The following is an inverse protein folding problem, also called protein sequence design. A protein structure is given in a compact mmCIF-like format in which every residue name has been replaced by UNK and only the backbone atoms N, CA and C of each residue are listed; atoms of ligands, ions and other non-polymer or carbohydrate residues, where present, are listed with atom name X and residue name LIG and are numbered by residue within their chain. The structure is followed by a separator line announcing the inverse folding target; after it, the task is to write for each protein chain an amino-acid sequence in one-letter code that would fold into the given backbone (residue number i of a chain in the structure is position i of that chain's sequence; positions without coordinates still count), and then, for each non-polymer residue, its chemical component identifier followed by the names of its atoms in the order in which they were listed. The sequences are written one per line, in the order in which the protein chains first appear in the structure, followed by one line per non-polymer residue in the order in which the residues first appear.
data_IF_099219316607
#
_entry.id   IF_099219316607
#
_cell.length_a   1.000
_cell.length_b   1.000
_cell.length_c   1.000
_cell.angle_alpha   90.00
_cell.angle_beta   90.00
_cell.angle_gamma   90.00
#
_symmetry.space_group_name_H-M   'P 1'
#
loop_
_entity.id
_entity.type
_entity.pdbx_description
1 polymer ?
#
# COMPACT_ATOMS: atom_id res chain seq x y z
N UNK A 1 -22.12 53.44 -27.90
CA UNK A 1 -21.56 54.05 -26.28
C UNK A 1 -20.45 52.76 -26.18
N UNK A 2 -19.70 53.05 -26.29
CA UNK A 2 -18.41 52.55 -25.48
C UNK A 2 -17.92 52.01 -24.08
N UNK A 3 -18.02 51.48 -23.41
CA UNK A 3 -17.27 51.36 -22.30
C UNK A 3 -16.21 50.44 -22.23
N UNK A 4 -14.65 50.89 -21.50
CA UNK A 4 -13.65 50.32 -21.92
C UNK A 4 -13.03 49.39 -20.44
N UNK A 5 -12.21 48.24 -20.82
CA UNK A 5 -11.72 47.56 -19.56
C UNK A 5 -10.80 48.22 -19.12
N UNK A 6 -10.54 48.02 -17.62
CA UNK A 6 -8.92 48.51 -17.14
C UNK A 6 -7.92 47.72 -17.33
N UNK A 7 -6.87 47.63 -18.15
CA UNK A 7 -5.69 46.35 -17.81
C UNK A 7 -4.80 47.00 -16.87
N UNK A 8 -4.86 45.58 -16.19
CA UNK A 8 -3.81 45.68 -14.62
C UNK A 8 -2.26 45.17 -15.63
N UNK A 9 -1.31 45.58 -15.54
CA UNK A 9 -0.19 45.34 -15.70
C UNK A 9 0.26 44.74 -14.51
N UNK A 10 1.11 43.68 -14.48
CA UNK A 10 1.47 42.58 -13.59
C UNK A 10 2.94 42.86 -13.95
N UNK A 11 4.13 43.17 -13.24
CA UNK A 11 5.88 43.43 -13.36
C UNK A 11 6.38 41.66 -12.97
N UNK A 12 7.42 41.36 -14.20
CA UNK A 12 8.30 40.49 -14.20
C UNK A 12 9.01 40.84 -13.05
N UNK A 13 9.51 40.25 -11.92
CA UNK A 13 10.89 40.32 -11.48
C UNK A 13 11.06 39.23 -11.19
N UNK A 14 12.60 38.92 -12.04
CA UNK A 14 13.51 37.41 -12.21
C UNK A 14 14.54 37.72 -10.52
N UNK A 15 14.26 36.82 -10.51
CA UNK A 15 15.66 36.21 -9.57
C UNK A 15 16.80 35.44 -10.09
N UNK A 16 18.30 35.91 -10.07
CA UNK A 16 19.08 34.89 -10.28
C UNK A 16 19.52 34.37 -9.07
N UNK A 17 19.77 32.39 -9.19
CA UNK A 17 20.47 32.02 -8.23
C UNK A 17 21.52 31.15 -8.92
N UNK A 18 22.57 31.83 -8.03
CA UNK A 18 24.07 31.41 -8.76
C UNK A 18 24.53 30.40 -7.80
N UNK A 19 24.47 29.15 -8.22
CA UNK A 19 25.59 28.02 -7.63
C UNK A 19 26.54 28.11 -7.66
N UNK A 20 27.64 28.27 -6.14
CA UNK A 20 28.86 27.68 -6.16
C UNK A 20 29.09 26.06 -5.51
N UNK A 21 29.96 25.79 -6.85
CA UNK A 21 30.42 24.98 -6.35
C UNK A 21 31.65 24.35 -5.25
N UNK A 22 32.00 23.67 -4.67
CA UNK A 22 32.92 23.55 -3.66
C UNK A 22 32.91 21.84 -3.58
N UNK A 23 34.26 21.25 -3.92
CA UNK A 23 34.75 20.17 -4.01
C UNK A 23 35.62 19.66 -2.91
N UNK A 24 35.42 18.60 -2.67
CA UNK A 24 36.24 17.79 -0.88
C UNK A 24 36.45 16.56 -0.94
N UNK A 25 37.65 16.67 -1.55
CA UNK A 25 38.04 14.96 -1.10
C UNK A 25 38.64 14.70 -0.14
N UNK A 26 38.49 13.69 0.51
CA UNK A 26 39.69 13.24 1.33
C UNK A 26 39.35 11.60 2.24
N UNK A 27 39.92 10.55 1.40
CA UNK A 27 40.25 9.17 1.34
C UNK A 27 41.09 9.54 2.85
N UNK A 28 41.16 8.80 3.50
CA UNK A 28 42.27 7.73 4.16
C UNK A 28 41.81 6.86 5.36
N UNK A 29 41.40 5.59 5.05
CA UNK A 29 41.54 4.50 6.36
C UNK A 29 42.25 3.82 5.90
N UNK A 30 43.43 2.60 6.67
CA UNK A 30 43.12 2.21 7.67
C UNK A 30 44.12 1.86 8.77
N UNK A 31 43.68 0.79 9.82
CA UNK A 31 44.33 -0.28 10.49
C UNK A 31 44.29 -0.13 12.13
N UNK A 32 43.55 -1.15 12.59
CA UNK A 32 43.55 -2.19 12.73
C UNK A 32 44.60 -2.40 14.43
N UNK A 33 43.86 -2.99 15.21
CA UNK A 33 44.38 -4.11 16.34
C UNK A 33 43.41 -4.79 17.32
N UNK A 34 43.61 -6.58 16.87
CA UNK A 34 42.45 -7.40 18.19
C UNK A 34 43.86 -8.42 18.49
N UNK A 35 43.89 -8.22 19.22
CA UNK A 35 44.89 -9.95 19.92
C UNK A 35 43.74 -10.56 19.96
N UNK A 36 43.80 -11.98 19.75
CA UNK A 36 43.76 -13.75 19.65
C UNK A 36 44.53 -14.24 21.00
N UNK A 37 44.34 -14.85 22.13
CA UNK A 37 44.64 -15.76 22.79
C UNK A 37 44.10 -17.01 23.10
N UNK A 38 44.91 -18.10 23.16
CA UNK A 38 44.32 -19.47 22.93
C UNK A 38 43.53 -20.07 23.77
N UNK A 39 42.89 -21.37 23.20
CA UNK A 39 42.60 -22.84 23.95
C UNK A 39 43.23 -23.08 25.13
N UNK A 40 42.23 -23.21 26.09
CA UNK A 40 43.20 -24.77 27.30
C UNK A 40 41.84 -25.32 26.92
N UNK A 41 42.02 -27.04 27.38
CA UNK A 41 41.94 -28.38 27.14
C UNK A 41 41.42 -28.59 28.40
N UNK A 42 40.87 -29.33 29.21
CA UNK A 42 40.86 -30.22 30.29
C UNK A 42 39.33 -30.87 30.48
N UNK A 43 39.45 -31.84 30.60
CA UNK A 43 38.27 -33.39 30.66
C UNK A 43 37.23 -33.94 30.99
N UNK A 44 36.57 -34.37 30.98
CA UNK A 44 35.10 -35.26 31.03
C UNK A 44 34.81 -35.43 32.35
N UNK A 45 33.17 -35.47 32.96
CA UNK A 45 32.67 -36.16 33.69
C UNK A 45 31.06 -36.12 33.57
N UNK A 46 30.66 -36.99 33.22
CA UNK A 46 28.57 -36.99 32.72
C UNK A 46 28.48 -37.93 34.14
N UNK A 47 26.93 -38.00 34.42
CA UNK A 47 26.22 -36.26 34.66
C UNK A 47 25.54 -37.10 35.89
N UNK A 48 24.86 -35.89 36.65
CA UNK A 48 23.70 -35.72 37.53
C UNK A 48 22.98 -34.38 37.54
N UNK A 49 21.60 -34.39 37.23
CA UNK A 49 21.02 -33.42 37.92
C UNK A 49 20.01 -32.93 36.89
N UNK A 50 18.53 -33.35 37.40
CA UNK A 50 17.13 -31.95 37.01
C UNK A 50 16.68 -32.36 36.02
N UNK A 51 15.54 -32.62 35.80
CA UNK A 51 14.04 -32.29 34.87
C UNK A 51 13.74 -30.53 34.65
N UNK A 52 14.44 -30.23 33.65
CA UNK A 52 14.14 -28.89 32.84
C UNK A 52 12.83 -29.59 31.91
N UNK A 53 11.54 -28.67 32.54
CA UNK A 53 10.54 -29.22 31.21
C UNK A 53 10.55 -27.85 29.93
N UNK A 54 11.19 -29.05 28.85
CA UNK A 54 11.37 -28.07 27.80
C UNK A 54 9.54 -27.86 27.19
N UNK A 55 9.34 -26.63 27.69
CA UNK A 55 8.02 -25.96 26.33
C UNK A 55 7.95 -26.39 25.49
N UNK A 56 7.20 -26.93 24.92
CA UNK A 56 7.22 -27.64 23.55
C UNK A 56 7.59 -26.45 22.30
N UNK A 57 8.28 -26.57 21.41
CA UNK A 57 7.90 -25.90 20.09
C UNK A 57 7.38 -26.29 19.51
N UNK A 58 6.22 -25.41 18.48
CA UNK A 58 5.10 -25.51 17.73
C UNK A 58 5.77 -26.89 16.66
N UNK A 59 5.78 -27.99 16.24
CA UNK A 59 5.60 -28.34 14.90
C UNK A 59 5.84 -27.75 14.14
N UNK A 60 6.30 -27.23 13.25
CA UNK A 60 5.98 -26.69 11.91
C UNK A 60 5.75 -27.83 11.20
N UNK A 61 4.51 -28.06 10.56
CA UNK A 61 4.75 -29.59 9.63
C UNK A 61 5.52 -28.69 8.24
N UNK A 62 6.54 -30.04 8.23
CA UNK A 62 7.30 -29.48 6.95
C UNK A 62 6.84 -29.20 5.40
N UNK A 63 5.69 -29.15 5.02
CA UNK A 63 5.14 -29.53 3.86
C UNK A 63 4.36 -28.29 3.81
N UNK A 64 4.09 -26.91 4.17
CA UNK A 64 3.55 -25.96 3.48
C UNK A 64 3.89 -25.11 3.78
N UNK A 65 3.99 -24.30 1.96
CA UNK A 65 4.76 -23.23 1.99
C UNK A 65 4.51 -21.89 2.71
N UNK A 66 5.89 -21.12 2.93
CA UNK A 66 5.82 -20.34 4.22
C UNK A 66 4.50 -19.22 3.36
N UNK A 67 3.84 -18.55 3.91
CA UNK A 67 2.90 -17.58 4.15
C UNK A 67 3.55 -16.08 2.76
N UNK A 68 3.27 -16.16 2.16
CA UNK A 68 4.16 -14.70 1.06
C UNK A 68 2.79 -13.78 1.40
N UNK A 69 2.93 -12.42 0.87
CA UNK A 69 2.14 -10.94 1.06
C UNK A 69 2.11 -11.00 -0.31
N UNK A 70 0.69 -10.62 -0.83
CA UNK A 70 0.61 -9.54 -1.80
C UNK A 70 -0.22 -8.55 -1.87
N UNK A 71 0.03 -7.53 -2.17
CA UNK A 71 -0.43 -6.02 -2.32
C UNK A 71 -1.72 -6.64 -3.16
N UNK A 72 -2.55 -6.18 -2.69
CA UNK A 72 -4.10 -6.21 -3.37
C UNK A 72 -4.95 -4.89 -3.03
N UNK A 73 -4.95 -3.96 -4.31
CA UNK A 73 -6.01 -2.79 -4.27
C UNK A 73 -7.56 -3.43 -4.34
N UNK A 74 -7.97 -2.36 -3.24
CA UNK A 74 -9.56 -2.60 -3.55
C UNK A 74 -10.29 -0.93 -3.18
N UNK A 75 -11.19 -1.18 -3.72
CA UNK A 75 -12.15 0.35 -3.38
C UNK A 75 -12.28 0.78 -2.38
N UNK A 76 -12.39 1.99 -1.62
CA UNK A 76 -12.61 2.84 -0.76
C UNK A 76 -13.18 3.87 -1.46
N UNK A 77 -13.85 4.63 -0.31
CA UNK A 77 -14.85 5.84 -0.95
C UNK A 77 -13.67 6.93 0.00
N UNK A 78 -13.57 7.96 -0.72
CA UNK A 78 -12.80 9.11 -0.24
C UNK A 78 -13.63 10.75 -0.96
N UNK A 79 -13.17 11.87 -0.56
CA UNK A 79 -14.40 13.03 -0.78
C UNK A 79 -13.95 12.95 -2.27
N UNK A 80 -13.49 12.67 -2.81
CA UNK A 80 -12.66 12.68 -4.69
C UNK A 80 -13.53 11.50 -5.37
N UNK A 81 -14.41 10.43 -4.63
CA UNK A 81 -15.27 9.78 -5.14
C UNK A 81 -14.34 8.31 -4.78
N UNK A 82 -14.86 7.31 -5.43
CA UNK A 82 -14.16 5.81 -5.04
C UNK A 82 -12.64 5.79 -5.94
N UNK A 83 -11.71 5.08 -4.50
CA UNK A 83 -10.56 5.35 -5.15
C UNK A 83 -9.83 4.18 -4.40
N UNK A 84 -8.78 3.39 -5.13
CA UNK A 84 -7.87 2.32 -4.63
C UNK A 84 -6.76 2.43 -3.28
N UNK A 85 -7.47 1.76 -2.36
CA UNK A 85 -6.60 1.52 -1.19
C UNK A 85 -5.87 0.61 -1.87
N UNK A 86 -4.46 0.28 -0.92
CA UNK A 86 -4.00 -1.20 -1.11
C UNK A 86 -3.13 -1.70 0.26
N UNK A 87 -4.12 -3.25 0.68
CA UNK A 87 -3.69 -4.20 1.55
C UNK A 87 -3.01 -5.14 1.38
N UNK A 88 -2.00 -5.57 2.01
CA UNK A 88 -1.40 -6.94 1.68
C UNK A 88 -2.17 -8.32 2.54
N UNK A 89 -2.45 -9.21 1.35
CA UNK A 89 -3.46 -10.44 1.50
C UNK A 89 -2.07 -11.29 1.81
N UNK A 90 -2.01 -12.12 2.71
CA UNK A 90 -1.47 -13.30 3.03
C UNK A 90 -2.08 -14.22 2.23
N UNK A 91 -0.91 -14.99 1.53
CA UNK A 91 -1.40 -16.71 0.66
C UNK A 91 -0.47 -17.36 1.07
N UNK A 92 -1.06 -18.97 0.76
CA UNK A 92 -0.41 -20.13 1.01
C UNK A 92 -0.98 -21.01 0.03
N UNK A 93 0.40 -21.82 -0.58
CA UNK A 93 -0.42 -22.55 -2.12
C UNK A 93 -0.31 -22.20 -2.73
N UNK A 94 -0.83 -21.29 -3.24
CA UNK A 94 -1.28 -20.66 -4.24
C UNK A 94 -0.64 -19.77 -5.46
N UNK A 95 -0.71 -20.13 -6.33
CA UNK A 95 0.22 -18.96 -7.78
C UNK A 95 0.43 -17.63 -7.38
N UNK A 96 1.19 -16.80 -7.10
CA UNK A 96 0.73 -14.91 -6.49
C UNK A 96 -0.01 -14.60 -7.58
N UNK A 97 -0.18 -14.62 -8.65
CA UNK A 97 -0.66 -14.24 -9.89
C UNK A 97 -1.74 -14.41 -9.61
N UNK A 98 -2.55 -16.21 -9.89
CA UNK A 98 -3.50 -16.38 -9.90
C UNK A 98 -4.16 -15.62 -8.60
N UNK A 99 -3.75 -16.14 -7.35
CA UNK A 99 -4.55 -15.62 -6.01
C UNK A 99 -4.73 -14.20 -5.77
N UNK A 100 -3.74 -13.30 -6.45
CA UNK A 100 -3.72 -11.92 -6.59
C UNK A 100 -5.32 -11.30 -7.61
N UNK A 101 -5.50 -12.09 -8.38
CA UNK A 101 -6.40 -12.02 -9.43
C UNK A 101 -7.86 -12.44 -8.84
N UNK A 102 -7.96 -13.52 -8.08
CA UNK A 102 -8.85 -13.98 -7.28
C UNK A 102 -9.05 -13.35 -6.18
N UNK A 103 -8.60 -12.60 -5.65
CA UNK A 103 -8.62 -11.72 -4.30
C UNK A 103 -8.71 -10.34 -4.67
N UNK A 104 -8.96 -10.00 -6.05
CA UNK A 104 -9.60 -8.76 -6.93
C UNK A 104 -10.80 -8.72 -7.51
N UNK A 105 -11.45 -10.32 -7.54
CA UNK A 105 -12.64 -10.74 -8.51
C UNK A 105 -13.92 -11.25 -7.50
N UNK A 106 -13.37 -11.66 -6.66
CA UNK A 106 -14.01 -12.39 -5.17
C UNK A 106 -13.48 -12.34 -3.79
N UNK A 107 -12.10 -12.32 -3.49
CA UNK A 107 -11.82 -11.82 -2.44
C UNK A 107 -12.66 -11.09 -1.40
N UNK A 108 -12.35 -11.24 -0.01
CA UNK A 108 -13.16 -10.39 0.87
C UNK A 108 -11.78 -9.38 2.03
N UNK A 109 -11.86 -7.90 1.46
CA UNK A 109 -10.58 -7.23 2.30
C UNK A 109 -10.62 -7.61 3.72
N UNK A 110 -9.74 -7.94 4.51
CA UNK A 110 -9.60 -7.29 5.64
C UNK A 110 -10.23 -6.31 6.41
N UNK A 111 -9.78 -5.36 5.84
CA UNK A 111 -10.85 -3.69 6.16
C UNK A 111 -12.24 -3.48 5.29
N UNK A 112 -12.81 -3.81 6.55
CA UNK A 112 -14.44 -3.48 5.73
C UNK A 112 -14.85 -2.10 5.69
N UNK A 113 -14.08 -1.39 5.09
CA UNK A 113 -14.15 -0.04 4.54
C UNK A 113 -13.93 -0.21 3.10
N UNK A 114 -13.08 -1.99 2.83
CA UNK A 114 -12.35 -1.32 1.65
C UNK A 114 -13.89 -2.82 0.93
N UNK A 115 -13.83 -2.85 -0.74
CA UNK A 115 -14.58 -3.89 -1.13
C UNK A 115 -13.85 -3.76 -2.89
N UNK A 116 -14.50 -5.22 -3.55
CA UNK A 116 -13.88 -5.28 -4.48
C UNK A 116 -15.04 -4.50 -5.42
N UNK A 117 -14.76 -4.37 -7.04
CA UNK A 117 -16.04 -3.35 -7.76
C UNK A 117 -16.38 -4.58 -8.70
N UNK A 118 -15.77 -5.82 -8.81
CA UNK A 118 -15.89 -6.93 -9.74
C UNK A 118 -17.13 -7.54 -9.66
N UNK A 119 -18.01 -8.08 -10.86
CA UNK A 119 -18.99 -8.97 -10.55
C UNK A 119 -19.12 -9.68 -9.97
N UNK A 120 -17.44 -10.71 -9.29
CA UNK A 120 -17.45 -11.60 -9.12
C UNK A 120 -17.00 -12.62 -10.58
N UNK A 121 -16.60 -14.38 -9.46
CA UNK A 121 -16.14 -15.31 -10.91
C UNK A 121 -14.49 -15.25 -10.94
N UNK A 122 -13.71 -15.69 -11.85
CA UNK A 122 -12.23 -15.73 -11.55
C UNK A 122 -11.87 -15.88 -13.71
N UNK A 123 -10.81 -15.49 -13.34
CA UNK A 123 -10.02 -15.82 -14.72
C UNK A 123 -9.62 -16.98 -14.82
N UNK A 124 -9.83 -17.58 -16.21
CA UNK A 124 -9.06 -18.81 -16.25
C UNK A 124 -7.99 -19.04 -16.70
N UNK A 125 -6.68 -17.85 -16.37
CA UNK A 125 -5.33 -18.53 -16.32
C UNK A 125 -4.61 -17.12 -16.00
N UNK A 126 -3.99 -16.70 -15.52
CA UNK A 126 -3.29 -15.37 -15.20
C UNK A 126 -1.75 -16.53 -15.39
N UNK A 127 -0.97 -15.40 -15.91
CA UNK A 127 0.42 -15.78 -16.09
C UNK A 127 0.61 -14.46 -16.96
N UNK A 128 2.59 -15.02 -16.07
CA UNK A 128 3.49 -13.70 -16.57
C UNK A 128 4.09 -13.96 -17.66
N UNK A 129 4.34 -13.48 -18.56
CA UNK A 129 5.64 -13.08 -19.66
C UNK A 129 6.69 -12.25 -19.31
N UNK A 130 7.76 -12.25 -20.68
CA UNK A 130 8.64 -11.48 -20.38
C UNK A 130 8.07 -9.81 -20.64
N UNK A 131 6.87 -9.88 -21.79
CA UNK A 131 6.41 -8.41 -21.89
C UNK A 131 5.19 -8.33 -21.22
N UNK A 132 4.26 -8.99 -20.50
CA UNK A 132 3.16 -9.16 -20.40
C UNK A 132 2.84 -9.84 -19.43
N UNK A 133 1.61 -9.23 -18.47
CA UNK A 133 0.99 -10.41 -17.73
C UNK A 133 -0.51 -10.60 -18.26
N UNK A 134 -0.83 -11.94 -18.89
CA UNK A 134 -1.27 -12.65 -19.70
C UNK A 134 -2.80 -12.81 -18.93
N UNK A 135 -3.72 -12.36 -19.24
CA UNK A 135 -5.30 -13.02 -18.19
C UNK A 135 -5.75 -13.52 -19.14
N UNK A 136 -6.75 -14.41 -19.06
CA UNK A 136 -7.89 -15.25 -19.82
C UNK A 136 -9.23 -14.98 -19.22
N UNK A 137 -9.86 -14.13 -19.59
CA UNK A 137 -11.56 -14.52 -19.15
C UNK A 137 -11.94 -15.87 -19.58
N UNK A 138 -13.05 -16.09 -18.54
CA UNK A 138 -13.58 -17.18 -18.64
C UNK A 138 -14.56 -17.46 -19.81
N UNK A 139 -15.19 -16.60 -20.15
CA UNK A 139 -15.94 -16.48 -20.98
C UNK A 139 -16.20 -14.66 -21.75
N UNK A 140 -17.19 -14.40 -22.42
CA UNK A 140 -17.34 -13.16 -23.40
C UNK A 140 -17.89 -12.52 -22.55
N UNK A 141 -19.08 -12.70 -21.54
CA UNK A 141 -19.56 -11.63 -20.56
C UNK A 141 -18.54 -10.58 -19.81
N UNK A 142 -17.21 -10.93 -19.73
CA UNK A 142 -16.20 -10.25 -18.97
C UNK A 142 -16.28 -9.07 -20.01
N UNK A 143 -16.53 -9.05 -21.18
CA UNK A 143 -15.50 -8.19 -22.40
C UNK A 143 -16.77 -7.00 -21.93
N UNK A 144 -17.66 -6.84 -21.40
CA UNK A 144 -18.88 -5.93 -21.43
C UNK A 144 -18.90 -5.12 -20.23
N UNK A 145 -19.16 -4.50 -19.50
CA UNK A 145 -19.82 -3.80 -18.64
C UNK A 145 -20.52 -4.32 -17.59
N UNK A 146 -21.09 -5.29 -18.15
CA UNK A 146 -22.78 -5.42 -16.88
C UNK A 146 -23.20 -4.13 -16.60
N UNK A 147 -23.96 -4.18 -15.51
CA UNK A 147 -24.24 -3.05 -14.45
C UNK A 147 -23.14 -2.40 -13.91
N UNK A 148 -22.17 -2.53 -14.32
CA UNK A 148 -20.74 -1.27 -14.11
C UNK A 148 -21.25 -0.06 -14.70
N UNK A 149 -21.41 0.79 -13.86
CA UNK A 149 -20.72 2.54 -14.87
C UNK A 149 -19.73 2.61 -15.19
N UNK A 150 -19.49 3.42 -16.65
CA UNK A 150 -18.27 3.25 -16.85
C UNK A 150 -17.29 3.59 -16.70
N UNK A 151 -17.33 4.61 -14.79
CA UNK A 151 -16.55 4.73 -14.14
C UNK A 151 -15.91 4.01 -13.26
N UNK A 152 -17.04 2.99 -12.72
CA UNK A 152 -16.87 1.75 -11.89
C UNK A 152 -16.02 0.71 -12.61
N UNK A 153 -16.04 0.62 -14.12
CA UNK A 153 -15.65 -0.75 -14.83
C UNK A 153 -14.20 0.04 -15.03
N UNK A 154 -13.90 0.94 -15.45
CA UNK A 154 -12.33 1.93 -15.52
C UNK A 154 -11.82 1.71 -13.94
N UNK A 155 -12.44 1.84 -12.68
CA UNK A 155 -11.71 1.55 -11.61
C UNK A 155 -11.66 0.18 -11.26
N UNK A 156 -12.56 -1.20 -11.47
CA UNK A 156 -12.21 -1.96 -11.16
C UNK A 156 -11.27 -2.69 -12.27
N UNK A 157 -10.89 -2.19 -13.49
CA UNK A 157 -9.93 -2.89 -14.53
C UNK A 157 -8.52 -1.90 -13.45
N UNK A 158 -8.35 -0.86 -12.77
CA UNK A 158 -7.49 -0.18 -12.57
C UNK A 158 -7.25 -0.95 -11.13
N UNK A 159 -8.38 -1.83 -10.67
CA UNK A 159 -7.70 -2.83 -9.39
C UNK A 159 -6.86 -3.74 -9.78
N UNK A 160 -7.26 -4.74 -10.74
CA UNK A 160 -6.83 -5.28 -11.21
C UNK A 160 -5.38 -5.11 -11.41
N UNK A 161 -5.48 -3.94 -12.43
CA UNK A 161 -3.89 -3.73 -12.72
C UNK A 161 -2.67 -3.42 -12.21
N UNK A 162 -3.50 -2.72 -10.93
CA UNK A 162 -2.26 -2.25 -9.84
C UNK A 162 -1.86 -3.76 -8.82
N UNK A 163 -2.78 -4.68 -8.80
CA UNK A 163 -2.80 -5.70 -7.76
C UNK A 163 -1.81 -7.02 -8.97
N UNK A 164 -2.30 -6.99 -10.20
CA UNK A 164 -1.33 -8.16 -10.91
C UNK A 164 0.10 -7.13 -11.04
N UNK A 165 0.46 -5.96 -11.68
CA UNK A 165 1.58 -4.96 -11.32
C UNK A 165 2.57 -5.14 -9.95
N UNK A 166 1.18 -4.90 -8.98
CA UNK A 166 2.42 -5.01 -7.12
C UNK A 166 3.27 -6.55 -7.08
N UNK A 167 1.73 -7.29 -7.90
CA UNK A 167 2.03 -8.83 -7.35
C UNK A 167 3.36 -9.41 -8.24
N UNK A 168 3.89 -9.32 -9.28
CA UNK A 168 4.86 -9.30 -10.36
C UNK A 168 6.03 -8.17 -9.88
N UNK A 169 6.00 -7.29 -9.38
CA UNK A 169 6.85 -6.48 -9.03
C UNK A 169 7.27 -5.89 -10.17
N UNK A 170 6.67 -5.64 -11.70
CA UNK A 170 6.67 -5.10 -13.15
C UNK A 170 5.65 -4.19 -12.99
N UNK A 171 6.02 -2.86 -13.67
CA UNK A 171 4.79 -2.36 -14.51
C UNK A 171 4.60 -2.68 -16.14
N UNK A 172 4.73 -4.37 -16.25
CA UNK A 172 3.93 -4.85 -17.52
C UNK A 172 2.71 -4.82 -17.91
N UNK A 173 2.70 -4.16 -19.12
CA UNK A 173 0.73 -4.49 -19.11
C UNK A 173 0.23 -5.20 -18.96
N UNK A 174 -1.09 -5.66 -18.73
CA UNK A 174 -1.92 -6.53 -18.61
C UNK A 174 -2.61 -6.90 -19.73
N UNK A 175 -1.96 -7.43 -20.82
CA UNK A 175 -2.57 -8.41 -21.86
C UNK A 175 -3.97 -9.52 -21.49
N UNK A 176 -5.38 -9.24 -21.89
CA UNK A 176 -6.22 -9.94 -22.15
C UNK A 176 -6.54 -10.65 -23.37
N UNK A 177 -7.07 -11.96 -22.91
CA UNK A 177 -7.42 -12.79 -23.98
C UNK A 177 -8.86 -13.44 -23.12
N UNK A 178 -9.21 -14.05 -24.65
CA UNK A 178 -10.56 -14.62 -24.76
C UNK A 178 -9.97 -16.34 -25.86
N UNK A 179 -10.27 -17.77 -25.12
CA UNK A 179 -9.76 -18.70 -26.11
C UNK A 179 -8.93 -18.30 -26.76
N UNK A 180 -7.62 -18.23 -26.04
CA UNK A 180 -6.24 -17.95 -26.60
C UNK A 180 -5.98 -16.85 -27.56
N UNK A 181 -7.06 -15.86 -27.76
CA UNK A 181 -7.25 -14.88 -28.68
C UNK A 181 -7.03 -13.32 -27.75
N UNK A 182 -6.68 -12.58 -28.68
CA UNK A 182 -6.41 -11.34 -27.80
C UNK A 182 -8.15 -10.21 -27.58
N UNK A 183 -8.76 -10.18 -26.39
CA UNK A 183 -9.93 -9.73 -26.32
C UNK A 183 -9.72 -7.59 -26.59
N UNK A 184 -10.81 -7.34 -27.43
CA UNK A 184 -10.46 -5.83 -27.51
C UNK A 184 -11.15 -5.06 -26.41
N UNK A 185 -11.55 -5.48 -24.90
CA UNK A 185 -12.18 -5.21 -24.03
C UNK A 185 -12.15 -5.73 -22.57
N UNK A 186 -12.29 -5.53 -21.22
CA UNK A 186 -12.30 -5.78 -20.33
C UNK A 186 -13.13 -5.09 -19.42
N UNK A 187 -14.58 -5.94 -19.30
CA UNK A 187 -15.60 -4.65 -18.34
C UNK A 187 -15.58 -4.05 -19.52
N UNK A 188 -15.21 -3.55 -20.74
CA UNK A 188 -16.01 -2.23 -21.64
C UNK A 188 -15.24 -1.52 -21.84
N UNK A 189 -14.02 -1.65 -21.06
CA UNK A 189 -12.35 -0.99 -21.02
C UNK A 189 -11.76 -1.43 -22.17
N UNK A 190 -11.29 -0.83 -22.96
CA UNK A 190 -10.68 -1.18 -24.27
C UNK A 190 -9.20 -1.52 -23.69
N UNK A 191 -9.09 -3.16 -24.11
CA UNK A 191 -7.60 -3.33 -23.99
C UNK A 191 -7.02 -4.07 -25.08
N UNK A 192 -7.34 -3.24 -26.14
CA UNK A 192 -6.66 -3.91 -27.24
C UNK A 192 -5.02 -3.61 -27.34
N UNK A 193 -4.53 -2.76 -26.89
CA UNK A 193 -3.08 -2.67 -26.73
C UNK A 193 -2.78 -3.25 -24.99
N UNK A 194 -3.04 -3.71 -24.61
CA UNK A 194 -3.08 -4.05 -22.97
C UNK A 194 -2.80 -2.83 -22.07
N UNK A 195 -3.87 -3.20 -21.03
CA UNK A 195 -4.10 -2.41 -19.93
C UNK A 195 -2.90 -1.85 -18.99
N UNK A 196 -2.78 -0.48 -18.95
CA UNK A 196 -1.49 -0.16 -18.00
C UNK A 196 -2.15 0.58 -16.41
N UNK A 197 -1.29 0.75 -15.16
CA UNK A 197 -1.80 1.60 -14.70
C UNK A 197 -1.52 2.78 -15.06
N UNK A 198 -3.01 3.47 -14.65
CA UNK A 198 -3.41 4.75 -14.42
C UNK A 198 -2.49 5.78 -13.51
N UNK A 199 -2.08 6.72 -13.95
CA UNK A 199 -1.41 7.53 -12.92
C UNK A 199 -1.72 7.63 -11.11
N UNK A 200 -0.91 6.99 -10.54
CA UNK A 200 -1.29 7.29 -9.16
C UNK A 200 -2.54 7.88 -8.04
N UNK A 201 -2.31 9.41 -8.66
CA UNK A 201 -3.28 10.25 -8.00
C UNK A 201 -4.57 10.52 -8.70
N UNK A 202 -4.45 9.80 -9.69
CA UNK A 202 -5.89 9.46 -10.72
C UNK A 202 -6.93 8.66 -9.92
N UNK A 203 -6.56 7.44 -9.36
CA UNK A 203 -6.71 6.34 -9.13
C UNK A 203 -6.66 5.77 -7.93
N UNK A 204 -5.28 6.12 -6.99
CA UNK A 204 -5.51 5.70 -5.86
C UNK A 204 -5.33 6.85 -4.89
N UNK A 205 -6.42 6.16 -3.49
CA UNK A 205 -6.39 7.02 -2.49
C UNK A 205 -4.84 7.88 -2.14
N UNK A 206 -5.12 9.37 -1.58
CA UNK A 206 -3.84 9.75 -1.77
C UNK A 206 -3.39 10.01 0.24
N UNK A 207 -3.65 8.94 0.65
CA UNK A 207 -3.24 8.60 2.06
C UNK A 207 -3.65 6.74 2.01
N UNK A 208 -2.63 6.01 2.07
CA UNK A 208 -2.76 4.61 2.64
C UNK A 208 -2.34 4.35 3.70
N UNK A 209 -2.75 3.45 4.63
CA UNK A 209 -1.98 3.18 5.70
C UNK A 209 -1.97 1.57 5.42
N UNK A 210 -0.06 1.48 5.14
CA UNK A 210 0.19 -0.29 5.47
C UNK A 210 0.21 -0.63 6.22
N UNK A 211 1.08 -0.20 7.37
CA UNK A 211 0.68 -0.63 8.94
C UNK A 211 0.61 0.10 10.04
N UNK A 212 -0.22 0.18 11.07
CA UNK A 212 -0.72 -0.90 11.39
C UNK A 212 -1.82 -1.77 10.56
N UNK A 213 -1.71 -3.10 10.15
CA UNK A 213 -2.78 -3.86 9.51
C UNK A 213 -4.30 -3.71 10.32
N UNK A 214 -5.19 -3.99 9.54
CA UNK A 214 -6.73 -3.68 10.18
C UNK A 214 -6.49 -5.06 11.16
N UNK A 215 -7.52 -4.69 12.45
CA UNK A 215 -7.12 -5.53 13.66
C UNK A 215 -6.32 -6.18 14.62
N UNK A 216 -4.78 -5.09 14.18
CA UNK A 216 -3.35 -5.67 14.53
C UNK A 216 -3.82 -4.78 16.05
N UNK A 217 -3.23 -6.14 17.36
CA UNK A 217 -3.02 -6.28 18.01
C UNK A 217 -1.31 -5.04 18.92
N UNK A 218 -1.52 -4.59 19.14
CA UNK A 218 -0.02 -3.45 19.79
C UNK A 218 -0.12 -3.20 21.34
N UNK A 219 1.38 -2.96 21.21
CA UNK A 219 1.72 -2.82 22.84
C UNK A 219 2.58 -1.91 23.02
N UNK A 220 2.69 -1.14 24.02
CA UNK A 220 3.85 -0.12 24.26
C UNK A 220 4.10 1.36 23.04
N UNK A 221 4.73 0.27 21.97
CA UNK A 221 4.86 1.43 20.74
C UNK A 221 4.22 0.73 19.35
N UNK A 222 3.88 1.31 17.89
CA UNK A 222 4.04 0.26 17.26
C UNK A 222 4.21 1.61 16.00
N UNK A 223 4.86 1.06 15.05
CA UNK A 223 5.10 2.18 13.75
C UNK A 223 3.86 2.34 12.79
N UNK A 224 3.51 3.01 12.26
CA UNK A 224 2.48 3.40 11.53
C UNK A 224 3.33 4.20 10.27
N UNK A 225 2.86 3.39 9.43
CA UNK A 225 3.68 3.79 8.10
C UNK A 225 2.28 3.38 6.62
N UNK A 226 3.05 3.76 5.42
CA UNK A 226 2.15 3.78 4.32
C UNK A 226 2.84 4.55 3.22
N UNK A 227 1.45 4.98 2.21
CA UNK A 227 2.10 5.53 1.48
C UNK A 227 1.13 6.92 1.48
N UNK A 228 1.56 8.28 1.32
CA UNK A 228 0.47 9.41 0.91
C UNK A 228 1.17 10.53 -0.09
N UNK A 229 0.18 11.23 -0.60
CA UNK A 229 0.52 12.18 -1.41
C UNK A 229 -0.39 13.39 -1.06
N UNK A 230 0.38 14.38 0.12
CA UNK A 230 -0.49 15.60 0.52
C UNK A 230 0.18 16.59 0.86
N UNK A 231 -0.56 17.61 1.00
CA UNK A 231 0.04 19.23 0.84
C UNK A 231 1.44 19.19 1.94
N UNK A 232 2.05 19.82 1.21
CA UNK A 232 3.13 20.20 2.01
C UNK A 232 4.34 18.82 2.47
N UNK A 233 3.53 17.62 1.96
CA UNK A 233 4.46 15.95 2.22
C UNK A 233 3.14 15.81 4.30
N UNK A 234 2.48 16.68 4.16
CA UNK A 234 2.17 16.58 5.80
C UNK A 234 1.12 15.45 6.03
N UNK A 235 1.17 14.58 6.77
CA UNK A 235 0.50 13.43 7.52
C UNK A 235 -0.31 12.98 8.53
N UNK A 236 -1.08 13.73 8.81
CA UNK A 236 -1.57 14.42 10.40
C UNK A 236 -2.31 12.80 10.37
N UNK A 237 -2.54 12.76 11.57
CA UNK A 237 -2.75 11.59 12.41
C UNK A 237 -3.39 11.24 13.29
N UNK A 238 -4.35 10.69 13.78
CA UNK A 238 -5.00 10.58 15.68
C UNK A 238 -5.18 8.90 15.29
N UNK A 239 -5.58 8.82 16.97
CA UNK A 239 -6.27 7.58 17.55
C UNK A 239 -7.54 8.26 18.20
N UNK A 240 -8.63 7.72 18.14
CA UNK A 240 -9.75 8.06 18.58
C UNK A 240 -10.21 6.76 19.48
N UNK A 241 -10.61 6.82 20.62
CA UNK A 241 -11.23 5.39 21.19
C UNK A 241 -12.66 4.75 21.32
N UNK A 242 -13.13 3.81 21.47
CA UNK A 242 -14.17 3.47 20.91
C UNK A 242 -15.48 4.33 21.11
N UNK A 243 -15.62 5.12 21.40
CA UNK A 243 -16.57 6.57 21.51
C UNK A 243 -16.58 7.24 20.06
N UNK A 244 -15.32 7.55 19.48
CA UNK A 244 -14.87 8.34 18.39
C UNK A 244 -14.49 9.52 19.16
N UNK A 245 -13.90 9.07 20.33
CA UNK A 245 -12.89 9.99 21.02
C UNK A 245 -12.11 10.35 20.61
N UNK A 246 -11.17 11.66 20.19
CA UNK A 246 -9.50 11.99 20.02
C UNK A 246 -8.81 11.68 21.22
N UNK A 247 -7.87 10.33 21.49
CA UNK A 247 -7.50 10.35 22.75
C UNK A 247 -5.89 10.68 22.53
N UNK A 248 -5.74 11.14 21.52
CA UNK A 248 -4.22 11.29 20.66
C UNK A 248 -4.06 11.24 19.16
N UNK A 249 -3.28 12.70 19.08
CA UNK A 249 -2.73 12.82 17.58
C UNK A 249 -1.80 13.14 17.51
N UNK A 250 -0.94 13.52 16.02
CA UNK A 250 0.11 14.24 15.51
C UNK A 250 0.18 14.44 14.11
N UNK A 251 1.59 14.13 13.48
CA UNK A 251 1.63 14.51 12.20
C UNK A 251 2.99 13.50 11.83
N UNK A 252 3.32 13.42 10.54
CA UNK A 252 4.52 13.02 10.10
C UNK A 252 4.82 13.70 8.39
N UNK A 253 5.63 13.29 7.98
CA UNK A 253 6.45 13.66 6.81
C UNK A 253 6.53 12.72 5.79
N UNK A 254 5.67 12.65 4.50
CA UNK A 254 6.11 11.66 3.50
C UNK A 254 6.95 12.43 2.83
N UNK A 255 7.78 11.16 2.53
CA UNK A 255 9.30 11.10 1.38
C UNK A 255 9.12 12.65 0.48
N UNK A 256 7.81 12.96 -0.26
CA UNK A 256 7.39 13.84 -0.96
C UNK A 256 6.06 14.21 -0.82
N UNK A 257 5.60 14.72 -2.18
CA UNK A 257 4.26 14.80 -2.59
C UNK A 257 3.87 15.69 -3.93
N UNK A 258 2.83 15.83 -4.30
CA UNK A 258 2.16 16.42 -5.68
C UNK A 258 2.35 15.23 -7.29
N UNK A 259 3.05 14.61 -7.34
CA UNK A 259 3.72 13.73 -8.41
C UNK A 259 2.76 12.35 -8.64
N UNK A 260 3.44 11.59 -7.14
CA UNK A 260 2.44 10.69 -6.90
C UNK A 260 2.72 10.17 -5.39
N UNK A 261 2.12 9.04 -4.98
CA UNK A 261 2.62 8.59 -3.55
C UNK A 261 3.91 8.63 -3.55
N UNK A 262 3.94 8.59 -1.59
CA UNK A 262 5.34 8.69 -1.27
C UNK A 262 5.57 7.79 0.01
N UNK A 263 6.33 7.28 0.28
CA UNK A 263 6.33 6.30 1.78
C UNK A 263 5.82 7.55 2.91
N UNK A 264 5.74 7.22 4.06
CA UNK A 264 5.49 7.70 5.21
C UNK A 264 5.79 6.71 6.42
N UNK A 265 6.46 7.08 7.90
CA UNK A 265 6.51 6.23 8.63
C UNK A 265 6.52 7.35 9.96
N UNK A 266 6.11 6.88 11.31
CA UNK A 266 6.20 7.45 12.61
C UNK A 266 5.99 6.07 13.05
N UNK A 267 6.45 6.57 14.97
CA UNK A 267 6.40 5.98 15.88
C UNK A 267 5.37 6.52 16.82
N UNK A 268 4.36 5.48 16.84
CA UNK A 268 3.20 5.89 17.71
C UNK A 268 3.53 5.22 19.44
N UNK A 269 3.48 5.87 20.26
CA UNK A 269 3.14 5.46 21.68
C UNK A 269 2.44 5.53 22.06
N UNK A 270 1.39 4.26 22.55
CA UNK A 270 0.17 3.70 23.53
C UNK A 270 0.19 3.19 24.77
N UNK A 271 1.62 3.43 25.25
CA UNK A 271 1.90 3.23 26.42
C UNK A 271 0.95 3.63 28.02
N UNK A 272 0.57 5.06 27.70
CA UNK A 272 -0.50 5.89 28.06
C UNK A 272 -1.79 5.01 28.08
N UNK A 273 -2.29 4.16 27.29
CA UNK A 273 -3.65 4.27 26.66
C UNK A 273 -4.07 3.24 27.68
N UNK A 274 -4.95 3.38 28.25
CA UNK A 274 -5.94 1.87 28.47
C UNK A 274 -6.17 0.72 27.36
N UNK A 275 -5.70 -0.56 28.31
CA UNK A 275 -5.72 -1.33 27.40
C UNK A 275 -7.52 -1.68 26.84
N UNK A 276 -7.74 -2.21 25.42
CA UNK A 276 -9.08 -1.82 24.65
C UNK A 276 -9.04 -1.31 23.60
N UNK A 277 -10.10 -1.52 22.31
CA UNK A 277 -10.08 -1.20 21.16
C UNK A 277 -10.26 0.05 20.74
N UNK A 278 -9.45 0.73 19.43
CA UNK A 278 -9.25 1.96 19.12
C UNK A 278 -9.27 1.93 17.99
N UNK A 279 -9.75 3.58 16.86
CA UNK A 279 -9.43 3.19 15.79
C UNK A 279 -8.10 4.30 15.14
N UNK A 280 -6.79 3.86 14.71
CA UNK A 280 -5.72 4.92 14.25
C UNK A 280 -6.44 5.13 12.58
N UNK A 281 -6.15 6.30 12.59
CA UNK A 281 -6.28 7.14 11.14
C UNK A 281 -5.75 8.37 10.97
N UNK A 282 -5.19 8.00 9.71
CA UNK A 282 -4.54 9.05 9.00
C UNK A 282 -4.81 10.04 7.68
N UNK A 283 -4.58 11.31 7.54
CA UNK A 283 -5.52 11.71 6.94
C UNK A 283 -4.16 12.61 5.64
N UNK A 284 -4.93 13.09 4.51
CA UNK A 284 -4.25 13.63 4.02
C UNK A 284 -4.48 15.27 4.70
N UNK A 285 -3.60 16.59 4.69
CA UNK A 285 -3.70 17.98 5.53
C UNK A 285 -5.18 18.42 4.54
N UNK A 286 -5.90 19.33 5.10
CA UNK A 286 -6.65 20.05 4.83
C UNK A 286 -6.33 21.64 4.75
N UNK A 287 -5.78 22.27 3.88
CA UNK A 287 -5.31 23.38 4.07
C UNK A 287 -6.68 24.79 3.93
N UNK A 288 -7.95 23.98 3.21
CA UNK A 288 -9.22 24.93 3.16
C UNK A 288 -9.89 24.97 4.33
N UNK A 289 -9.17 23.89 5.71
CA UNK A 289 -10.37 24.01 6.57
C UNK A 289 -11.39 23.48 6.66
N UNK A 290 -11.89 22.65 5.60
CA UNK A 290 -13.29 21.81 5.83
C UNK A 290 -14.00 23.04 4.40
N UNK A 291 -13.70 23.89 4.27
CA UNK A 291 -14.20 24.33 2.52
C UNK A 291 -13.98 23.66 1.33
N UNK A 292 -13.89 22.41 1.28
CA UNK A 292 -13.50 21.36 0.31
C UNK A 292 -14.17 20.13 0.48
N UNK A 293 -13.98 19.19 -0.12
CA UNK A 293 -14.24 17.64 -0.05
C UNK A 293 -13.70 17.00 1.40
N UNK A 294 -12.97 17.98 2.16
CA UNK A 294 -12.95 17.24 3.37
C UNK A 294 -10.94 16.56 2.68
N UNK A 295 -10.19 15.80 3.94
CA UNK A 295 -9.24 15.02 3.07
C UNK A 295 -9.54 13.58 2.71
N UNK A 296 -8.26 13.03 2.25
CA UNK A 296 -8.76 11.66 2.30
C UNK A 296 -8.90 11.18 3.20
N UNK A 297 -8.92 10.07 4.23
CA UNK A 297 -8.55 9.59 5.18
C UNK A 297 -8.51 7.95 4.83
N UNK A 298 -7.89 7.15 5.75
CA UNK A 298 -7.31 6.05 5.46
C UNK A 298 -7.43 5.35 7.41
N UNK A 299 -8.19 4.57 7.69
CA UNK A 299 -8.60 3.77 9.11
C UNK A 299 -8.21 2.18 9.59
N UNK A 300 -7.85 2.29 10.29
CA UNK A 300 -7.22 0.81 10.78
C UNK A 300 -7.81 1.05 12.90
N UNK A 301 -8.57 -0.37 12.54
CA UNK A 301 -8.83 -0.56 14.14
C UNK A 301 -7.94 -1.45 14.74
N UNK A 302 -7.37 -0.86 16.17
CA UNK A 302 -6.03 -1.72 16.76
C UNK A 302 -6.63 -2.11 17.79
N UNK A 303 -6.06 -2.73 18.42
CA UNK A 303 -6.24 -3.16 20.06
C UNK A 303 -5.15 -3.22 20.76
N UNK A 304 -5.06 -1.74 21.78
CA UNK A 304 -3.70 -1.83 22.81
C UNK A 304 -4.43 -3.38 23.68
N UNK A 305 -2.99 -3.68 24.25
CA UNK A 305 -2.88 -4.80 25.18
C UNK A 305 -2.44 -4.13 26.27
#
# INVERSE_FOLDING_TARGET
MTSALPRTLATLGGAVLALGLLAGCGDDEPAADKPATPSSSAPASSPAATEGTETGSPSTDPGAPDPSAIPVYYVGKTPQGDRLYREFTQISGADRLVAAAASVTSGKPVDPDYRTSWPGGRFASVTQTADAIVVEVPDASWLQPGSLKPAQARLAVQQLVYTLQGTAGARLPVQVQQDGKPAPTLLGVDASKGLTAAPELDVLALVNVTEPAEGTAVDGKFTAEGRASSFEATVPWEIQDATGKVVQQGFTTAEGWADKLYPWSTKVDVSALPPGQYTFIARTDDPSDGEGGGPTEDTKRITVK
#
